data_IF_147044194961
#
_entry.id   IF_147044194961
#
_cell.length_a   1.000
_cell.length_b   1.000
_cell.length_c   1.000
_cell.angle_alpha   90.00
_cell.angle_beta   90.00
_cell.angle_gamma   90.00
#
_symmetry.space_group_name_H-M   'P 1'
#
loop_
_entity.id
_entity.type
_entity.pdbx_description
1 polymer ?
#
# COMPACT_ATOMS: atom_id res chain seq x y z
N UNK A 1 -14.06 31.38 1.38
CA UNK A 1 -12.87 30.16 1.08
C UNK A 1 -12.77 29.01 2.36
N UNK A 2 -12.81 27.84 2.00
CA UNK A 2 -12.50 26.95 3.09
C UNK A 2 -10.98 26.73 3.11
N UNK A 3 -10.41 26.52 4.63
CA UNK A 3 -8.72 26.75 4.67
C UNK A 3 -8.31 25.52 4.08
N UNK A 4 -7.47 25.60 3.78
CA UNK A 4 -6.81 24.88 3.11
C UNK A 4 -6.31 23.33 3.84
N UNK A 5 -6.23 23.37 5.43
CA UNK A 5 -6.39 22.33 6.45
C UNK A 5 -7.77 21.81 6.10
N UNK A 6 -8.97 22.39 6.23
CA UNK A 6 -10.24 21.72 6.01
C UNK A 6 -10.38 21.24 4.71
N UNK A 7 -9.70 21.74 3.79
CA UNK A 7 -9.59 20.66 1.89
C UNK A 7 -9.16 19.65 2.12
N UNK A 8 -8.11 19.41 2.61
CA UNK A 8 -7.38 18.71 3.27
C UNK A 8 -8.12 17.27 3.97
N UNK A 9 -8.56 17.42 4.77
CA UNK A 9 -9.81 16.82 5.89
C UNK A 9 -11.14 16.13 5.04
N UNK A 10 -11.37 16.97 4.15
CA UNK A 10 -12.33 16.66 2.89
C UNK A 10 -12.34 15.60 2.12
N UNK A 11 -11.02 15.92 1.30
CA UNK A 11 -10.81 15.30 0.45
C UNK A 11 -10.13 13.78 1.19
N UNK A 12 -9.55 13.69 2.20
CA UNK A 12 -9.75 12.48 2.97
C UNK A 12 -10.98 11.96 3.21
N UNK A 13 -11.68 12.90 3.46
CA UNK A 13 -13.38 11.70 3.94
C UNK A 13 -14.09 10.90 2.77
N UNK A 14 -13.92 11.96 1.48
CA UNK A 14 -14.25 11.45 0.34
C UNK A 14 -13.40 10.47 0.21
N UNK A 15 -12.32 10.44 0.06
CA UNK A 15 -11.29 8.96 -0.59
C UNK A 15 -12.05 8.04 0.14
N UNK A 16 -12.03 8.12 1.79
CA UNK A 16 -12.43 7.22 2.49
C UNK A 16 -13.97 6.56 2.55
N UNK A 17 -14.64 7.34 1.68
CA UNK A 17 -15.90 7.07 1.59
C UNK A 17 -15.94 6.37 -0.04
N UNK A 18 -15.40 7.02 -1.18
CA UNK A 18 -15.39 6.45 -2.24
C UNK A 18 -14.49 4.98 -2.20
N UNK A 19 -13.75 4.82 -1.18
CA UNK A 19 -13.35 3.57 -1.63
C UNK A 19 -13.70 2.01 -0.24
N UNK A 20 -14.62 2.85 0.47
CA UNK A 20 -15.42 1.80 1.51
C UNK A 20 -14.54 1.35 2.51
N UNK A 21 -13.42 2.31 3.02
CA UNK A 21 -12.55 2.13 4.28
C UNK A 21 -13.26 3.03 5.33
N UNK A 22 -14.42 3.59 5.65
CA UNK A 22 -14.71 3.78 6.89
C UNK A 22 -13.99 5.12 7.77
N UNK A 23 -13.71 3.97 8.75
CA UNK A 23 -12.89 4.25 9.64
C UNK A 23 -11.88 3.48 10.08
N UNK A 24 -11.65 2.45 9.47
CA UNK A 24 -10.66 1.45 9.57
C UNK A 24 -9.03 1.85 9.11
N UNK A 25 -8.30 1.54 10.15
CA UNK A 25 -6.93 1.73 9.23
C UNK A 25 -6.60 0.99 7.92
N UNK A 26 -5.22 1.30 7.53
CA UNK A 26 -5.38 1.19 5.70
C UNK A 26 -3.70 1.02 6.18
N UNK A 27 -3.44 -0.81 5.37
CA UNK A 27 -1.66 -1.00 5.37
C UNK A 27 -1.07 -0.31 4.13
N UNK A 28 0.03 -0.57 4.46
CA UNK A 28 0.73 0.19 3.26
C UNK A 28 0.74 0.04 1.58
N UNK A 29 0.07 -1.42 1.15
CA UNK A 29 -0.22 -2.15 0.42
C UNK A 29 -1.66 -1.49 -0.23
N UNK A 30 -2.33 -0.87 0.68
CA UNK A 30 -3.97 -0.67 0.51
C UNK A 30 -3.47 0.79 0.09
N UNK A 31 -2.64 1.84 0.70
CA UNK A 31 -1.93 3.06 0.41
C UNK A 31 -1.86 3.06 -1.04
N UNK A 32 -0.80 2.20 -1.56
CA UNK A 32 -0.40 1.83 -3.28
C UNK A 32 -2.05 2.15 -3.99
N UNK A 33 -2.84 1.27 -3.70
CA UNK A 33 -3.46 0.68 -4.37
C UNK A 33 -5.05 2.13 -4.12
N UNK A 34 -4.73 2.93 -3.78
CA UNK A 34 -5.63 4.18 -3.34
C UNK A 34 -5.88 5.15 -4.81
N UNK A 35 -4.58 5.03 -5.29
CA UNK A 35 -5.00 5.81 -6.39
C UNK A 35 -4.18 4.98 -7.86
N UNK A 36 -4.06 5.46 -8.64
CA UNK A 36 -3.77 4.24 -9.79
C UNK A 36 -2.18 5.08 -10.24
N UNK A 37 -1.61 5.58 -9.15
CA UNK A 37 -0.11 5.62 -9.42
C UNK A 37 0.98 4.12 -8.95
N UNK A 38 2.52 3.93 -9.68
CA UNK A 38 3.38 3.18 -9.50
C UNK A 38 4.19 3.79 -8.17
N UNK A 39 4.44 3.19 -7.28
CA UNK A 39 5.10 3.71 -5.95
C UNK A 39 6.53 2.85 -5.71
N UNK A 40 7.65 3.53 -6.01
CA UNK A 40 9.07 3.13 -5.67
C UNK A 40 9.59 3.41 -4.10
N UNK A 41 9.80 2.78 -3.46
CA UNK A 41 10.31 3.12 -2.11
C UNK A 41 12.26 2.55 -3.25
N UNK A 42 13.09 3.35 -2.63
CA UNK A 42 14.37 3.09 -3.05
C UNK A 42 15.02 4.29 -2.16
N UNK A 43 16.44 4.28 -2.01
CA UNK A 43 17.80 5.19 -1.55
C UNK A 43 17.36 6.40 -2.20
N UNK A 44 17.04 7.18 -1.52
CA UNK A 44 17.24 9.19 -2.28
C UNK A 44 18.44 9.67 -1.63
N UNK A 45 18.82 10.88 -2.35
CA UNK A 45 19.50 11.50 -1.95
C UNK A 45 19.38 12.65 -0.31
N UNK A 46 19.87 12.76 0.60
CA UNK A 46 19.75 13.47 1.59
C UNK A 46 18.67 14.25 1.82
N UNK A 47 17.95 14.79 2.31
CA UNK A 47 16.57 15.17 2.77
C UNK A 47 15.46 15.38 1.74
N UNK A 48 15.55 14.67 1.26
CA UNK A 48 14.38 14.06 -0.03
C UNK A 48 13.90 12.76 0.38
N UNK A 49 12.43 12.89 1.26
CA UNK A 49 11.31 12.21 1.92
C UNK A 49 10.66 11.19 0.94
N UNK A 50 10.01 11.93 -0.31
CA UNK A 50 9.19 11.53 -1.37
C UNK A 50 9.38 12.31 -2.78
N UNK A 51 8.76 12.27 -3.66
CA UNK A 51 8.83 13.23 -4.64
C UNK A 51 7.53 12.00 -5.79
N UNK A 52 6.80 12.87 -6.41
CA UNK A 52 5.98 12.56 -7.63
C UNK A 52 6.57 13.29 -8.21
N UNK A 53 6.16 12.05 -9.52
CA UNK A 53 6.74 12.30 -10.94
C UNK A 53 5.19 12.14 -12.29
N UNK A 54 4.84 13.06 -12.93
CA UNK A 54 4.02 12.70 -13.93
C UNK A 54 4.80 12.86 -15.16
N UNK A 55 4.89 11.55 -15.88
CA UNK A 55 5.02 11.28 -17.17
C UNK A 55 3.91 11.47 -18.67
N UNK A 56 4.75 13.19 -18.87
CA UNK A 56 3.99 13.84 -19.78
C UNK A 56 3.55 13.58 -21.12
N UNK A 57 4.11 12.11 -21.65
CA UNK A 57 3.40 11.51 -22.43
C UNK A 57 2.61 10.78 -22.19
N UNK A 58 2.82 9.64 -21.18
CA UNK A 58 1.49 8.75 -20.88
C UNK A 58 0.51 9.41 -19.75
N UNK A 59 1.32 10.33 -18.77
CA UNK A 59 0.31 10.44 -17.78
C UNK A 59 0.18 9.64 -16.84
N UNK A 60 0.95 8.64 -16.87
CA UNK A 60 1.58 7.70 -15.78
C UNK A 60 1.79 8.38 -14.64
N UNK A 61 1.78 8.38 -13.35
CA UNK A 61 2.29 8.94 -12.41
C UNK A 61 2.81 7.99 -10.93
N UNK A 62 4.25 8.03 -11.40
CA UNK A 62 4.44 7.63 -10.17
C UNK A 62 5.52 8.11 -8.92
N UNK A 63 5.33 7.70 -7.75
CA UNK A 63 5.34 8.18 -6.41
C UNK A 63 6.74 7.35 -5.77
N UNK A 64 8.09 8.39 -5.74
CA UNK A 64 9.47 7.74 -5.43
C UNK A 64 9.14 8.38 -4.25
N UNK A 65 9.52 7.17 -2.83
CA UNK A 65 9.71 7.37 -1.40
C UNK A 65 11.11 6.92 -1.02
N UNK A 66 11.62 7.52 -0.09
CA UNK A 66 12.96 7.26 0.38
C UNK A 66 12.56 6.04 1.25
N UNK A 67 13.92 4.74 1.47
CA UNK A 67 14.08 3.78 2.32
C UNK A 67 14.06 4.18 3.99
N UNK A 68 13.54 4.27 4.89
CA UNK A 68 13.49 4.45 6.60
C UNK A 68 13.58 3.94 7.30
N UNK A 69 14.25 4.61 8.82
CA UNK A 69 13.84 3.50 9.99
C UNK A 69 12.89 3.64 10.21
N UNK A 70 12.27 5.30 10.18
CA UNK A 70 11.16 5.80 10.17
C UNK A 70 9.80 5.18 10.05
N UNK A 71 9.40 4.31 9.91
CA UNK A 71 8.23 3.65 9.35
C UNK A 71 7.06 4.02 8.88
N UNK A 72 6.38 4.60 9.90
CA UNK A 72 5.61 5.77 10.47
C UNK A 72 5.45 7.29 9.37
N UNK A 73 6.53 7.76 9.29
CA UNK A 73 7.27 8.82 8.38
C UNK A 73 6.80 8.54 7.10
N UNK A 74 7.65 7.71 6.57
CA UNK A 74 7.31 7.04 5.24
C UNK A 74 6.20 6.91 4.73
N UNK A 75 5.07 6.16 5.53
CA UNK A 75 3.86 5.64 5.11
C UNK A 75 3.13 6.57 5.02
N UNK A 76 3.72 8.13 5.78
CA UNK A 76 2.77 9.45 6.12
C UNK A 76 3.42 10.02 4.78
N UNK A 77 4.87 10.40 4.35
CA UNK A 77 4.95 10.77 2.68
C UNK A 77 4.39 9.99 1.68
N UNK A 78 3.80 8.94 1.43
CA UNK A 78 3.23 7.75 0.89
C UNK A 78 1.73 9.32 0.54
N UNK A 79 1.14 8.93 1.88
CA UNK A 79 -0.05 9.57 2.18
C UNK A 79 -0.09 10.76 1.45
N UNK A 80 0.89 11.74 1.94
CA UNK A 80 1.34 13.03 1.64
C UNK A 80 1.03 13.08 0.08
N UNK A 81 2.31 12.98 -0.98
CA UNK A 81 2.14 12.27 -2.33
C UNK A 81 1.20 12.15 -2.83
N UNK A 82 -0.17 11.22 -2.02
CA UNK A 82 -1.09 11.26 -2.90
C UNK A 82 -1.89 12.10 -2.54
N UNK A 83 -2.02 13.00 -1.20
CA UNK A 83 -3.13 13.86 -1.42
C UNK A 83 -2.46 15.12 -2.63
N UNK A 84 -1.26 15.18 -2.53
CA UNK A 84 -1.29 16.56 -3.61
C UNK A 84 -2.06 15.70 -5.06
N UNK A 85 -1.21 14.50 -5.33
CA UNK A 85 -1.84 13.82 -7.02
C UNK A 85 -3.43 14.00 -7.27
N UNK A 86 -4.10 13.98 -5.73
CA UNK A 86 -5.42 14.04 -5.29
C UNK A 86 -6.23 15.86 -5.47
N UNK A 87 -5.29 16.29 -4.81
CA UNK A 87 -5.26 18.05 -5.00
C UNK A 87 -4.75 18.82 -6.72
N UNK A 88 -4.70 17.86 -7.26
CA UNK A 88 -4.07 18.24 -8.58
C UNK A 88 -3.25 19.56 -8.55
N UNK A 89 -2.09 19.25 -7.72
CA UNK A 89 -1.01 19.99 -7.14
C UNK A 89 0.21 19.56 -7.89
N UNK A 90 0.14 18.50 -8.16
CA UNK A 90 1.02 17.74 -9.48
C UNK A 90 1.43 18.29 -10.74
N UNK A 91 2.47 19.42 -10.57
CA UNK A 91 2.62 19.85 -11.81
C UNK A 91 3.10 19.10 -12.77
N UNK A 92 2.71 19.04 -14.54
CA UNK A 92 2.89 18.24 -15.90
C UNK A 92 4.74 18.90 -16.24
N UNK A 93 5.35 19.92 -15.72
CA UNK A 93 6.68 19.90 -15.45
C UNK A 93 7.46 19.15 -14.91
N UNK A 94 8.40 18.69 -15.49
CA UNK A 94 9.67 17.26 -14.95
C UNK A 94 10.25 18.34 -13.66
N UNK A 95 9.54 19.22 -12.88
CA UNK A 95 10.63 20.10 -12.23
C UNK A 95 9.85 19.37 -10.89
N UNK A 96 11.24 18.81 -10.17
CA UNK A 96 11.15 18.61 -8.89
C UNK A 96 10.00 19.52 -8.32
N UNK A 97 8.84 18.76 -7.48
CA UNK A 97 8.39 20.02 -6.90
C UNK A 97 9.38 20.64 -5.53
N UNK A 98 9.59 22.28 -5.66
CA UNK A 98 10.68 22.66 -4.12
C UNK A 98 9.53 23.34 -3.17
N UNK A 99 9.14 22.01 -2.40
CA UNK A 99 7.84 22.08 -1.32
C UNK A 99 8.46 23.31 -0.51
N UNK A 100 7.43 24.46 -0.76
CA UNK A 100 7.64 25.76 0.17
C UNK A 100 7.15 25.25 1.46
N UNK A 101 7.93 25.17 2.78
CA UNK A 101 7.15 24.86 3.80
C UNK A 101 6.41 25.50 4.08
N UNK A 102 5.10 25.69 3.97
CA UNK A 102 3.98 26.44 4.61
C UNK A 102 2.86 27.15 3.60
N UNK A 103 3.02 26.28 2.05
CA UNK A 103 2.25 26.68 0.81
C UNK A 103 1.10 25.74 1.36
N UNK A 104 -0.27 26.52 0.28
CA UNK A 104 -1.45 26.19 0.64
C UNK A 104 -1.42 24.49 0.17
N UNK A 105 -0.73 24.21 -0.68
CA UNK A 105 -0.48 22.89 -1.19
C UNK A 105 0.41 21.60 0.02
N UNK A 106 1.05 22.37 0.29
CA UNK A 106 1.37 21.50 1.70
C UNK A 106 0.48 21.26 3.02
N UNK A 107 -0.44 22.22 3.39
CA UNK A 107 -0.92 22.23 4.59
C UNK A 107 -1.98 21.47 4.12
N UNK A 108 -2.45 21.46 2.89
CA UNK A 108 -3.47 20.74 2.13
C UNK A 108 -3.20 19.16 2.14
N UNK A 109 -2.11 19.10 1.51
CA UNK A 109 -1.56 17.50 1.56
C UNK A 109 -0.96 17.24 3.17
N UNK A 110 -0.65 17.73 4.26
CA UNK A 110 -0.29 17.49 5.61
C UNK A 110 -1.51 17.16 5.84
N UNK A 111 -2.75 17.86 5.86
CA UNK A 111 -3.68 17.35 6.43
C UNK A 111 -4.78 16.26 5.71
N UNK A 112 -4.28 16.14 5.20
CA UNK A 112 -4.95 15.13 4.15
C UNK A 112 -4.43 13.90 4.27
N UNK A 113 -2.85 13.99 4.80
CA UNK A 113 -2.52 12.34 4.80
C UNK A 113 -2.76 12.34 6.31
N UNK A 114 -3.17 12.95 7.46
CA UNK A 114 -3.40 12.97 9.08
C UNK A 114 -4.79 12.54 8.96
N UNK A 115 -5.73 12.93 7.87
CA UNK A 115 -6.95 12.69 8.14
C UNK A 115 -7.23 10.98 7.03
N UNK A 116 -6.93 10.75 6.57
CA UNK A 116 -6.63 9.69 5.49
C UNK A 116 -6.12 8.27 6.33
N UNK A 117 -5.09 8.86 7.19
CA UNK A 117 -4.16 7.36 7.97
C UNK A 117 -5.06 6.94 9.43
N UNK A 118 -5.25 8.24 9.95
CA UNK A 118 -5.81 8.33 10.92
C UNK A 118 -7.22 9.11 11.38
N UNK A 119 -8.32 8.47 11.01
CA UNK A 119 -9.86 9.14 10.65
C UNK A 119 -10.09 9.71 12.39
N UNK A 120 -10.63 10.70 12.67
CA UNK A 120 -10.95 11.54 13.93
C UNK A 120 -12.12 10.60 14.32
N UNK A 121 -13.11 9.71 13.22
CA UNK A 121 -14.24 9.00 13.69
C UNK A 121 -13.87 7.26 14.57
N UNK A 122 -12.42 7.08 13.49
CA UNK A 122 -11.88 6.18 13.66
C UNK A 122 -11.38 5.64 15.31
N UNK A 123 -10.79 7.20 15.92
CA UNK A 123 -10.38 7.01 17.23
C UNK A 123 -11.86 7.33 18.33
N UNK A 124 -12.87 7.98 17.73
CA UNK A 124 -14.15 8.56 18.78
C UNK A 124 -14.66 6.97 18.73
N UNK A 125 -14.88 6.33 17.73
CA UNK A 125 -15.60 5.06 17.37
C UNK A 125 -14.81 4.02 18.71
N UNK A 126 -13.84 4.17 19.00
CA UNK A 126 -12.78 3.20 20.40
C UNK A 126 -13.34 3.69 21.41
N UNK A 127 -14.26 3.31 22.11
CA UNK A 127 -15.15 2.94 23.42
C UNK A 127 -14.05 2.49 24.52
N UNK A 128 -12.98 1.72 24.38
CA UNK A 128 -11.86 1.54 25.41
C UNK A 128 -10.86 2.58 25.58
N UNK A 129 -10.71 3.72 24.80
CA UNK A 129 -9.74 4.72 24.64
C UNK A 129 -9.92 5.52 26.16
N UNK A 130 -11.48 5.75 26.23
CA UNK A 130 -11.60 7.03 26.72
C UNK A 130 -11.41 6.81 28.55
N UNK A 131 -11.39 5.41 29.20
CA UNK A 131 -10.77 5.40 30.26
C UNK A 131 -9.37 5.29 30.30
N UNK A 132 -8.15 5.46 29.21
CA UNK A 132 -7.24 5.11 29.42
C UNK A 132 -5.98 6.52 29.80
N UNK A 133 -5.18 6.15 30.51
CA UNK A 133 -4.00 7.35 30.68
C UNK A 133 -3.59 7.91 29.61
N UNK A 134 -3.61 9.37 29.12
CA UNK A 134 -3.37 9.50 27.72
C UNK A 134 -1.71 9.38 27.26
N UNK A 135 -0.52 8.76 27.88
CA UNK A 135 0.11 8.19 26.91
C UNK A 135 -0.10 6.61 26.54
N UNK A 136 -0.85 6.21 27.70
CA UNK A 136 -1.49 4.58 26.95
C UNK A 136 -2.94 4.91 25.60
N UNK A 137 -3.43 6.05 25.64
CA UNK A 137 -4.12 6.40 24.07
C UNK A 137 -3.18 6.48 23.47
N UNK A 138 -2.26 7.35 23.73
CA UNK A 138 -1.07 7.60 22.60
C UNK A 138 -0.30 6.60 21.90
N UNK A 139 -0.05 5.23 22.70
CA UNK A 139 0.78 4.51 22.16
C UNK A 139 -0.53 3.35 21.35
N UNK A 140 -2.15 3.26 22.04
CA UNK A 140 -2.55 2.77 21.37
C UNK A 140 -3.48 3.20 19.54
N UNK A 141 -3.53 4.63 19.90
CA UNK A 141 -3.90 5.29 18.46
C UNK A 141 -2.48 4.78 17.38
N UNK A 142 -1.29 5.34 18.22
CA UNK A 142 -0.03 4.87 17.29
C UNK A 142 0.22 3.41 16.56
N UNK A 143 -0.18 2.51 17.20
CA UNK A 143 0.41 1.02 16.89
C UNK A 143 -1.56 0.81 15.85
N UNK A 144 -2.81 0.78 16.22
CA UNK A 144 -3.75 0.67 14.95
C UNK A 144 -3.56 1.86 14.19
N UNK A 145 -3.30 3.42 13.91
CA UNK A 145 -3.14 3.83 12.73
C UNK A 145 -1.75 3.89 12.01
N UNK A 146 -0.76 3.37 12.78
CA UNK A 146 0.75 3.08 12.71
C UNK A 146 1.04 4.25 11.63
N UNK A 147 0.29 5.22 12.94
CA UNK A 147 1.27 7.20 12.15
C UNK A 147 2.14 7.88 13.72
N UNK A 148 3.06 8.70 12.90
CA UNK A 148 3.57 9.17 14.53
C UNK A 148 3.15 9.41 15.66
N UNK A 149 3.32 9.83 16.77
CA UNK A 149 2.97 9.94 17.97
C UNK A 149 2.75 11.57 17.56
N UNK A 150 3.31 12.37 17.45
CA UNK A 150 2.94 13.39 17.16
C UNK A 150 1.63 13.88 16.25
N UNK A 151 1.28 12.68 14.79
CA UNK A 151 0.30 12.86 14.63
C UNK A 151 -0.92 12.13 14.49
N UNK A 152 -0.43 11.02 15.66
CA UNK A 152 -1.64 10.93 16.71
C UNK A 152 -2.51 11.82 17.66
N UNK A 153 -1.36 12.45 18.54
CA UNK A 153 -1.53 13.84 19.40
C UNK A 153 -2.53 14.33 18.59
N UNK A 154 -2.43 14.63 17.37
CA UNK A 154 -3.11 16.15 16.92
C UNK A 154 -4.66 15.64 16.93
N UNK A 155 -4.61 13.80 16.10
CA UNK A 155 -6.07 13.62 15.95
C UNK A 155 -6.28 13.15 17.37
N UNK A 156 -6.02 13.11 18.32
CA UNK A 156 -6.21 13.04 19.43
C UNK A 156 -7.22 14.10 20.07
N UNK A 157 -6.53 15.08 20.18
CA UNK A 157 -7.12 16.44 20.60
C UNK A 157 -7.95 17.11 19.20
N UNK A 158 -8.22 16.51 17.99
CA UNK A 158 -9.44 16.79 17.29
C UNK A 158 -10.35 15.88 17.49
N UNK A 159 -10.69 14.55 18.46
CA UNK A 159 -11.24 14.05 18.70
C UNK A 159 -12.03 14.47 19.90
N UNK A 160 -10.99 15.48 20.65
CA UNK A 160 -11.77 16.10 22.21
C UNK A 160 -11.45 15.39 23.28
N UNK A 161 -10.45 14.25 23.16
CA UNK A 161 -10.05 13.28 23.91
C UNK A 161 -8.18 14.01 25.17
N UNK A 162 -7.93 14.91 24.17
CA UNK A 162 -6.82 15.76 25.20
C UNK A 162 -6.46 16.87 24.35
N UNK A 163 -6.08 17.90 25.36
CA UNK A 163 -5.85 19.16 25.07
C UNK A 163 -5.03 19.61 24.03
N UNK A 164 -4.39 21.06 23.40
CA UNK A 164 -3.55 21.29 22.69
C UNK A 164 -2.52 21.30 23.69
N UNK A 165 -2.06 21.60 24.65
CA UNK A 165 -0.62 21.56 26.32
C UNK A 165 -0.31 19.83 25.61
N UNK A 166 -1.23 19.19 25.83
CA UNK A 166 -1.37 17.51 25.73
C UNK A 166 -0.37 17.28 24.64
N UNK A 167 -1.07 17.78 23.24
CA UNK A 167 -0.30 17.64 21.93
C UNK A 167 0.84 18.29 22.28
N UNK A 168 2.01 18.89 22.70
CA UNK A 168 3.23 19.73 22.60
C UNK A 168 3.69 18.06 23.68
N UNK A 169 3.22 17.77 24.85
CA UNK A 169 4.24 16.79 25.48
C UNK A 169 4.40 15.32 25.12
N UNK A 170 2.68 14.88 24.59
CA UNK A 170 2.67 13.59 23.78
C UNK A 170 3.56 13.69 22.52
N UNK A 171 3.72 14.51 21.83
CA UNK A 171 4.01 14.80 20.28
C UNK A 171 5.82 14.12 20.87
N UNK A 172 6.61 14.65 21.39
CA UNK A 172 7.49 14.54 22.14
C UNK A 172 8.33 12.88 22.13
N UNK A 173 7.45 12.38 22.68
CA UNK A 173 7.59 10.42 22.58
C UNK A 173 7.62 9.86 20.61
N UNK A 174 8.47 8.82 20.32
CA UNK A 174 8.46 8.13 19.54
C UNK A 174 8.20 6.84 19.71
N UNK A 175 7.47 6.26 18.30
CA UNK A 175 6.96 5.22 18.47
C UNK A 175 7.64 3.99 18.63
N UNK A 176 9.08 4.18 18.51
CA UNK A 176 9.63 2.92 19.32
C UNK A 176 9.67 2.70 20.73
N UNK A 177 9.59 4.12 21.45
CA UNK A 177 9.34 3.91 23.05
C UNK A 177 8.47 3.77 23.36
N UNK A 178 7.05 3.91 23.03
CA UNK A 178 6.06 3.59 22.65
C UNK A 178 5.48 2.06 22.31
N UNK A 179 6.49 1.49 21.12
CA UNK A 179 6.33 -0.02 21.13
C UNK A 179 7.03 -0.64 22.55
N UNK A 180 7.98 -0.63 23.14
CA UNK A 180 8.93 -1.26 23.99
C UNK A 180 8.28 -1.07 25.13
N UNK A 181 7.57 0.13 25.79
CA UNK A 181 6.61 0.44 26.92
C UNK A 181 5.66 -0.66 26.83
N UNK A 182 5.14 -0.28 25.82
CA UNK A 182 3.94 -1.42 25.70
C UNK A 182 3.90 -2.91 24.92
N UNK A 183 4.94 -3.60 24.79
CA UNK A 183 4.78 -4.44 23.96
C UNK A 183 4.84 -5.29 23.01
N UNK A 184 4.66 -4.01 22.00
CA UNK A 184 5.09 -4.16 20.65
C UNK A 184 5.71 -4.38 19.94
N UNK A 185 7.39 -3.98 20.38
CA UNK A 185 8.39 -3.62 20.06
C UNK A 185 8.63 -4.93 18.50
N UNK A 186 7.80 -5.92 18.49
CA UNK A 186 8.62 -6.74 17.56
C UNK A 186 7.45 -6.48 16.49
N UNK A 187 6.79 -6.22 16.27
CA UNK A 187 5.25 -5.68 15.10
C UNK A 187 6.20 -4.09 14.99
N UNK A 188 7.01 -3.19 15.80
CA UNK A 188 7.09 -2.26 15.22
C UNK A 188 8.87 -2.13 14.32
N UNK A 189 9.20 -3.31 14.63
CA UNK A 189 10.62 -3.72 13.93
C UNK A 189 10.46 -4.56 12.60
N UNK A 190 9.34 -5.21 12.83
CA UNK A 190 8.97 -5.74 10.87
C UNK A 190 8.22 -4.84 10.41
N UNK A 191 7.66 -3.66 10.59
CA UNK A 191 7.45 -2.05 10.37
C UNK A 191 9.05 -1.76 10.00
N UNK A 192 10.07 -1.73 10.49
CA UNK A 192 11.25 -1.03 10.08
C UNK A 192 12.05 -1.75 9.06
N UNK A 193 11.82 -2.62 9.12
CA UNK A 193 12.37 -3.91 8.05
C UNK A 193 11.99 -3.95 7.15
N UNK A 194 10.74 -3.87 6.80
CA UNK A 194 9.70 -3.89 5.70
C UNK A 194 10.36 -2.38 4.92
N UNK A 195 10.17 -0.62 5.72
CA UNK A 195 10.47 0.39 5.74
C UNK A 195 11.91 1.02 4.78
N UNK A 196 12.75 0.01 5.81
CA UNK A 196 14.38 0.00 5.21
C UNK A 196 14.82 -0.89 4.03
N UNK A 197 14.11 -1.15 3.53
CA UNK A 197 14.20 -2.19 2.35
C UNK A 197 13.95 -1.64 0.74
N UNK A 198 14.27 -1.38 -0.11
CA UNK A 198 13.81 -1.11 -1.32
C UNK A 198 12.75 -2.11 -1.84
N UNK A 199 11.79 -1.73 -2.28
CA UNK A 199 10.36 -2.10 -2.91
C UNK A 199 9.74 -1.41 -3.71
N UNK A 200 8.93 -2.45 -4.50
CA UNK A 200 8.00 -1.80 -5.32
C UNK A 200 6.61 -1.88 -5.13
N UNK A 201 5.69 -1.17 -5.69
CA UNK A 201 4.30 -0.93 -5.61
C UNK A 201 3.51 -2.58 -6.21
N UNK A 202 2.85 -3.57 -5.59
CA UNK A 202 2.85 -4.86 -6.27
C UNK A 202 1.87 -4.87 -7.54
N UNK A 203 1.50 -3.45 -8.12
CA UNK A 203 0.88 -3.17 -9.37
C UNK A 203 2.09 -3.07 -10.25
N UNK A 204 3.44 -2.51 -10.48
CA UNK A 204 4.10 -2.19 -11.30
C UNK A 204 4.65 -3.70 -11.16
N UNK A 205 5.25 -4.56 -10.05
CA UNK A 205 5.85 -5.48 -10.79
C UNK A 205 4.67 -6.68 -11.54
N UNK A 206 3.19 -6.60 -11.33
CA UNK A 206 2.40 -7.17 -11.86
C UNK A 206 2.17 -6.58 -13.75
N UNK A 207 2.47 -5.29 -13.63
CA UNK A 207 2.37 -4.75 -15.12
C UNK A 207 3.40 -5.33 -16.09
N UNK A 208 4.68 -5.58 -14.75
CA UNK A 208 6.32 -6.02 -15.60
C UNK A 208 5.83 -7.03 -15.29
N UNK A 209 5.63 -8.12 -14.85
CA UNK A 209 5.34 -9.34 -14.87
C UNK A 209 4.57 -9.77 -16.29
N UNK A 210 3.14 -9.39 -16.30
CA UNK A 210 2.53 -9.24 -17.80
C UNK A 210 3.66 -8.63 -19.07
N UNK A 211 4.19 -7.78 -19.02
CA UNK A 211 4.72 -7.51 -20.30
C UNK A 211 6.21 -8.41 -20.58
N UNK A 212 6.75 -9.51 -19.48
CA UNK A 212 7.51 -10.45 -19.14
C UNK A 212 6.83 -11.58 -20.25
N UNK A 213 5.90 -12.05 -19.87
CA UNK A 213 5.06 -13.02 -20.21
C UNK A 213 4.80 -12.86 -22.16
N UNK A 214 4.54 -11.75 -21.98
CA UNK A 214 4.07 -11.01 -23.53
C UNK A 214 5.43 -11.11 -24.88
N UNK A 215 7.08 -10.74 -23.58
CA UNK A 215 7.60 -10.91 -24.57
C UNK A 215 8.30 -9.43 -24.89
N UNK A 216 7.77 -8.25 -24.16
CA UNK A 216 7.70 -7.03 -24.16
C UNK A 216 9.07 -6.48 -23.57
N UNK A 217 9.56 -7.25 -22.11
CA UNK A 217 10.37 -7.25 -21.00
C UNK A 217 10.73 -8.11 -21.30
N UNK A 218 12.37 -8.12 -20.49
CA UNK A 218 13.32 -9.19 -20.29
C UNK A 218 13.38 -9.55 -19.07
N UNK A 219 13.38 -10.50 -18.75
CA UNK A 219 13.46 -11.40 -17.46
C UNK A 219 14.61 -10.41 -16.43
N UNK A 220 15.75 -9.62 -17.18
CA UNK A 220 16.49 -8.90 -16.21
C UNK A 220 15.48 -8.10 -15.78
N UNK A 221 14.69 -7.01 -16.36
CA UNK A 221 13.79 -6.12 -16.16
C UNK A 221 12.60 -6.60 -14.90
N UNK A 222 12.18 -8.14 -15.10
CA UNK A 222 11.55 -8.21 -13.96
C UNK A 222 11.90 -8.72 -12.69
N UNK A 223 13.45 -9.11 -12.72
CA UNK A 223 14.19 -9.41 -11.77
C UNK A 223 14.32 -8.07 -10.77
N UNK A 224 14.91 -7.02 -11.81
CA UNK A 224 14.95 -5.78 -11.55
C UNK A 224 13.84 -5.59 -10.48
N UNK A 225 12.71 -5.09 -11.10
CA UNK A 225 11.43 -4.29 -10.09
C UNK A 225 11.27 -5.48 -8.68
N UNK A 226 11.21 -6.54 -8.96
CA UNK A 226 11.33 -7.28 -7.88
C UNK A 226 11.82 -7.72 -6.39
N UNK A 227 13.17 -6.91 -7.19
CA UNK A 227 14.76 -6.82 -5.87
C UNK A 227 14.98 -8.13 -5.97
N UNK A 228 14.95 -8.85 -7.13
CA UNK A 228 15.44 -10.38 -6.85
C UNK A 228 16.98 -10.54 -7.61
N UNK A 229 17.30 -11.81 -7.43
CA UNK A 229 18.34 -12.08 -9.22
C UNK A 229 17.53 -12.69 -9.98
N UNK A 230 17.81 -12.89 -11.10
CA UNK A 230 17.86 -13.05 -12.09
C UNK A 230 17.38 -14.55 -12.41
N UNK A 231 17.77 -15.30 -11.58
CA UNK A 231 18.33 -16.89 -11.10
C UNK A 231 17.00 -17.29 -9.99
N UNK A 232 16.56 -16.89 -9.21
CA UNK A 232 15.72 -16.73 -8.48
C UNK A 232 14.03 -16.42 -9.47
N UNK A 233 14.50 -15.46 -9.81
CA UNK A 233 12.89 -15.23 -11.32
C UNK A 233 12.81 -15.87 -11.90
N UNK A 234 14.29 -16.65 -12.18
CA UNK A 234 13.62 -17.64 -13.13
C UNK A 234 13.05 -18.76 -12.82
N UNK A 235 13.53 -19.08 -11.46
CA UNK A 235 12.96 -20.26 -11.08
C UNK A 235 11.54 -19.86 -10.95
N UNK A 236 11.08 -18.81 -10.24
CA UNK A 236 9.87 -18.69 -10.48
C UNK A 236 8.66 -18.63 -11.23
N UNK A 237 9.37 -18.00 -12.81
CA UNK A 237 9.25 -18.42 -14.38
C UNK A 237 8.60 -19.81 -14.38
N UNK A 238 9.89 -20.38 -14.30
CA UNK A 238 10.08 -21.78 -14.63
C UNK A 238 8.22 -22.71 -14.00
N UNK A 239 8.12 -22.15 -12.90
CA UNK A 239 7.11 -22.47 -12.07
C UNK A 239 5.46 -22.75 -12.55
N UNK A 240 5.33 -21.38 -13.74
CA UNK A 240 4.57 -20.21 -14.56
C UNK A 240 4.43 -21.56 -15.63
N UNK A 241 5.47 -21.59 -16.18
CA UNK A 241 5.50 -22.65 -17.94
C UNK A 241 5.22 -24.10 -17.45
N UNK A 242 5.96 -24.69 -15.97
CA UNK A 242 5.06 -26.12 -15.70
C UNK A 242 3.83 -25.97 -15.41
N UNK A 243 3.07 -25.20 -14.96
CA UNK A 243 1.38 -24.86 -14.96
C UNK A 243 0.68 -24.83 -16.15
N UNK A 244 1.37 -24.08 -17.00
CA UNK A 244 0.48 -23.84 -18.55
C UNK A 244 1.15 -25.48 -19.22
N UNK A 245 2.31 -25.48 -19.03
CA UNK A 245 2.29 -27.28 -19.48
C UNK A 245 1.52 -28.21 -19.33
N UNK A 246 0.95 -28.41 -17.82
CA UNK A 246 -0.09 -28.83 -17.54
C UNK A 246 -1.46 -29.02 -18.18
N UNK A 247 -1.76 -27.39 -18.24
CA UNK A 247 -2.84 -26.97 -18.58
C UNK A 247 -2.78 -27.44 -19.92
N UNK A 248 -1.86 -27.38 -20.72
CA UNK A 248 -2.83 -28.14 -22.30
C UNK A 248 -2.26 -29.73 -22.43
N UNK A 249 -1.72 -30.30 -21.50
CA UNK A 249 -1.50 -31.73 -21.41
C UNK A 249 -2.69 -32.13 -20.74
N UNK A 250 -3.78 -31.65 -20.29
CA UNK A 250 -4.90 -31.48 -19.61
C UNK A 250 -6.04 -31.68 -20.43
N UNK A 251 -5.78 -31.09 -21.64
CA UNK A 251 -6.47 -30.70 -22.98
C UNK A 251 -6.74 -31.45 -23.47
N UNK A 252 -5.29 -32.38 -23.88
CA UNK A 252 -4.59 -33.63 -24.98
C UNK A 252 -5.61 -34.84 -24.50
N UNK A 253 -5.69 -35.18 -22.83
CA UNK A 253 -5.86 -36.23 -22.23
C UNK A 253 -7.59 -36.24 -22.01
N UNK A 254 -8.13 -34.76 -22.58
CA UNK A 254 -9.68 -35.10 -22.54
C UNK A 254 -10.37 -35.79 -24.26
N UNK A 255 -9.07 -35.52 -25.04
CA UNK A 255 -9.41 -35.43 -26.35
C UNK A 255 -9.27 -37.06 -26.82
N UNK A 256 -8.36 -37.95 -25.86
CA UNK A 256 -7.89 -39.49 -25.48
C UNK A 256 -8.67 -40.37 -24.66
N UNK A 257 -10.26 -40.14 -24.61
CA UNK A 257 -11.12 -41.01 -24.03
C UNK A 257 -11.83 -41.54 -25.10
N UNK A 258 -11.23 -42.95 -25.59
CA UNK A 258 -11.44 -44.18 -25.83
C UNK A 258 -13.33 -43.87 -25.50
N UNK A 259 -14.21 -43.65 -26.05
CA UNK A 259 -15.44 -43.46 -26.39
C UNK A 259 -15.56 -44.96 -26.84
N UNK A 260 -15.76 -45.79 -26.44
CA UNK A 260 -16.45 -47.29 -27.07
C UNK A 260 -17.40 -47.00 -27.98
N UNK A 261 -16.68 -47.59 -29.80
CA UNK A 261 -17.92 -47.13 -30.60
C UNK A 261 -19.40 -48.10 -30.13
N UNK A 262 -20.17 -47.84 -30.80
CA UNK A 262 -21.78 -47.95 -30.00
C UNK A 262 -21.86 -49.47 -30.83
N UNK A 263 -20.93 -50.09 -31.48
CA UNK A 263 -20.44 -51.49 -32.21
C UNK A 263 -20.24 -52.53 -30.58
N UNK A 264 -18.82 -51.97 -29.75
CA UNK A 264 -18.35 -52.25 -28.74
C UNK A 264 -19.34 -52.11 -27.38
N UNK A 265 -20.75 -50.97 -27.33
CA UNK A 265 -21.31 -50.97 -26.31
C UNK A 265 -22.68 -52.05 -26.74
N UNK A 266 -23.18 -52.44 -27.78
CA UNK A 266 -23.92 -53.20 -28.42
C UNK A 266 -23.39 -55.07 -27.96
N UNK A 267 -21.85 -54.74 -28.11
CA UNK A 267 -21.78 -56.19 -27.92
C UNK A 267 -21.28 -56.82 -26.40
N UNK A 268 -20.98 -55.92 -26.00
CA UNK A 268 -20.56 -55.89 -24.38
C UNK A 268 -22.52 -56.18 -24.19
N UNK A 269 -23.55 -56.01 -24.51
CA UNK A 269 -24.83 -55.71 -23.83
C UNK A 269 -25.04 -56.96 -24.37
N UNK A 270 -25.15 -57.73 -25.14
CA UNK A 270 -25.09 -59.13 -26.19
C UNK A 270 -24.64 -59.95 -25.43
N UNK A 271 -23.24 -59.98 -25.14
CA UNK A 271 -22.09 -61.21 -24.19
C UNK A 271 -23.10 -60.67 -22.69
N UNK A 272 -23.40 -59.99 -22.35
CA UNK A 272 -24.31 -59.83 -21.02
C UNK A 272 -25.46 -59.44 -20.34
N UNK A 273 -26.03 -59.56 -21.56
CA UNK A 273 -27.79 -60.38 -21.86
C UNK A 273 -27.89 -61.27 -22.81
N UNK A 274 -27.22 -62.43 -22.85
CA UNK A 274 -27.22 -63.65 -23.29
C UNK A 274 -28.74 -63.79 -23.35
N UNK A 275 -28.91 -64.09 -24.77
CA UNK A 275 -30.27 -64.21 -25.32
C UNK A 275 -31.25 -65.53 -24.61
#
# INVERSE_FOLDING_TARGET
MTSPSAQGRELAMKLREERGLASSPISFAELEDLVPCDVVVTDMPDGVDGLTLRDPQTGNVLIGIATSRAPFRQRFTLAHEIGHILAGDVSTSTSIHECTPRSAEETRAHSFARHLLCPVSGIASDQTIKNMHKTEMLSRVVRKFKVSPEVAAYQLEAAGLITADDVKELGKHTANALAARWGWINEYNDYVEFASKPHVSRRLVEDVTTAYLEGQVTIGSLAFVRGDTIGETQADMDLVESEELKADGLDDELSAQDVPTEMERERFLEDFFGS
#
